data_IF_079747408056
#
_entry.id   IF_079747408056
#
_cell.length_a   1.000
_cell.length_b   1.000
_cell.length_c   1.000
_cell.angle_alpha   90.00
_cell.angle_beta   90.00
_cell.angle_gamma   90.00
#
_symmetry.space_group_name_H-M   'P 1'
#
loop_
_entity.id
_entity.type
_entity.pdbx_description
1 polymer ?
#
# COMPACT_ATOMS: atom_id res chain seq x y z
N UNK A 1 -14.80 8.80 -3.98
CA UNK A 1 -15.25 9.38 -2.52
C UNK A 1 -14.52 8.91 -1.73
N UNK A 2 -14.18 9.63 -0.85
CA UNK A 2 -12.99 8.62 -0.04
C UNK A 2 -13.67 8.41 1.16
N UNK A 3 -13.61 7.50 2.09
CA UNK A 3 -13.33 6.99 3.39
C UNK A 3 -13.42 8.52 4.62
N UNK A 4 -13.78 8.36 5.97
CA UNK A 4 -13.56 8.92 6.84
C UNK A 4 -12.29 8.34 7.44
N UNK A 5 -11.67 9.11 8.21
CA UNK A 5 -10.68 8.45 8.78
C UNK A 5 -10.81 7.47 10.21
N UNK A 6 -12.38 7.64 10.48
CA UNK A 6 -12.49 6.68 11.34
C UNK A 6 -13.03 5.07 10.64
N UNK A 7 -13.49 5.33 9.73
CA UNK A 7 -13.67 4.43 8.80
C UNK A 7 -12.71 3.94 8.25
N UNK A 8 -11.52 4.61 7.95
CA UNK A 8 -10.06 4.02 7.82
C UNK A 8 -9.56 3.07 8.65
N UNK A 9 -9.36 3.90 9.70
CA UNK A 9 -9.02 3.03 11.09
C UNK A 9 -9.61 2.09 11.81
N UNK A 10 -11.19 1.96 11.23
CA UNK A 10 -11.41 0.59 11.76
C UNK A 10 -11.46 -0.43 10.79
N UNK A 11 -11.30 -0.30 9.26
CA UNK A 11 -10.89 -1.53 8.54
C UNK A 11 -9.87 -1.62 7.89
N UNK A 12 -8.85 -0.80 8.28
CA UNK A 12 -7.22 -0.97 7.93
C UNK A 12 -6.61 -2.13 8.77
N UNK A 13 -5.85 -3.05 7.72
CA UNK A 13 -5.22 -4.21 8.52
C UNK A 13 -4.51 -4.01 9.53
N UNK A 14 -4.06 -4.94 10.62
CA UNK A 14 -3.30 -4.33 11.92
C UNK A 14 -1.49 -3.66 11.32
N UNK A 15 -1.46 -4.53 10.27
CA UNK A 15 -0.16 -4.31 9.33
C UNK A 15 0.28 -2.90 8.81
N UNK A 16 -1.09 -2.15 8.86
CA UNK A 16 -0.93 -0.97 8.23
C UNK A 16 -1.10 0.01 8.85
N UNK A 17 -0.56 1.22 8.71
CA UNK A 17 -1.27 2.52 9.08
C UNK A 17 -1.53 3.78 8.64
N UNK A 18 -2.43 4.49 9.32
CA UNK A 18 -2.84 5.99 8.63
C UNK A 18 -2.10 7.02 8.81
N UNK A 19 -1.15 7.54 7.66
CA UNK A 19 -1.15 9.09 8.38
C UNK A 19 -1.62 9.82 7.53
N UNK A 20 -2.84 10.72 7.75
CA UNK A 20 -3.46 12.00 7.38
C UNK A 20 -4.29 10.76 6.07
N UNK A 21 -3.90 11.45 4.94
CA UNK A 21 -4.68 10.71 3.91
C UNK A 21 -4.06 10.07 3.21
N UNK A 22 -3.08 8.99 3.53
CA UNK A 22 -2.40 8.08 3.08
C UNK A 22 -2.31 6.74 4.09
N UNK A 23 -2.23 5.59 3.78
CA UNK A 23 -2.09 4.46 4.33
C UNK A 23 -0.45 3.89 3.82
N UNK A 24 0.33 3.45 4.89
CA UNK A 24 1.52 3.28 4.95
C UNK A 24 1.71 1.61 5.21
N UNK A 25 2.63 1.14 4.72
CA UNK A 25 3.38 -0.12 5.60
C UNK A 25 4.79 -0.40 4.67
N UNK A 26 5.15 -0.46 6.22
CA UNK A 26 7.12 -1.04 5.19
C UNK A 26 7.01 -2.23 5.84
N UNK A 27 7.36 -3.14 4.69
CA UNK A 27 7.62 -4.47 4.52
C UNK A 27 9.30 -4.71 4.63
N UNK A 28 9.68 -5.77 5.34
CA UNK A 28 10.70 -5.91 5.97
C UNK A 28 11.16 -7.01 5.29
N UNK A 29 12.75 -7.32 4.74
CA UNK A 29 13.01 -8.72 3.51
C UNK A 29 14.59 -8.84 4.62
N UNK A 30 15.02 -10.23 4.23
CA UNK A 30 16.49 -10.45 4.63
C UNK A 30 17.38 -10.23 3.29
N UNK A 31 16.98 -9.78 2.01
CA UNK A 31 18.05 -9.13 1.11
C UNK A 31 17.09 -8.32 0.52
N UNK A 32 18.07 -7.89 -0.61
CA UNK A 32 17.45 -6.85 -1.31
C UNK A 32 16.86 -6.87 -2.58
N UNK A 33 16.98 -8.23 -3.11
CA UNK A 33 16.40 -8.69 -4.06
C UNK A 33 15.18 -9.40 -3.97
N UNK A 34 14.93 -9.98 -2.72
CA UNK A 34 13.84 -10.79 -2.18
C UNK A 34 12.92 -9.18 -2.43
N UNK A 35 13.05 -8.30 -1.76
CA UNK A 35 12.45 -6.65 -1.63
C UNK A 35 12.35 -6.49 -3.23
N UNK A 36 12.81 -6.47 -4.33
CA UNK A 36 12.62 -5.67 -5.50
C UNK A 36 11.69 -7.27 -6.02
N UNK A 37 12.03 -8.60 -5.67
CA UNK A 37 10.55 -9.10 -6.45
C UNK A 37 9.60 -8.93 -5.89
N UNK A 38 9.08 -8.62 -4.62
CA UNK A 38 8.05 -8.21 -3.81
C UNK A 38 7.38 -6.49 -4.78
N UNK A 39 8.58 -5.77 -5.22
CA UNK A 39 7.94 -4.30 -5.84
C UNK A 39 7.21 -4.96 -7.16
N UNK A 40 7.67 -5.93 -7.57
CA UNK A 40 7.42 -6.34 -9.14
C UNK A 40 6.12 -6.72 -8.75
N UNK A 41 5.72 -7.50 -7.84
CA UNK A 41 4.39 -8.37 -7.33
C UNK A 41 3.23 -7.36 -7.74
N UNK A 42 3.45 -6.21 -6.75
CA UNK A 42 2.78 -5.43 -6.38
C UNK A 42 2.83 -4.50 -7.94
N UNK A 43 3.64 -3.94 -8.22
CA UNK A 43 3.51 -3.08 -9.48
C UNK A 43 2.60 -4.03 -10.22
N UNK A 44 2.66 -4.99 -10.68
CA UNK A 44 1.64 -5.65 -11.66
C UNK A 44 -0.06 -5.71 -11.03
N UNK A 45 -0.27 -6.06 -9.84
CA UNK A 45 -1.16 -5.32 -9.58
C UNK A 45 -1.56 -4.04 -9.61
N UNK A 46 -0.73 -3.35 -9.28
CA UNK A 46 -0.79 -1.27 -9.51
C UNK A 46 -1.31 -1.29 -10.81
N UNK A 47 -1.00 -1.77 -11.49
CA UNK A 47 -1.36 -1.48 -13.28
C UNK A 47 -2.68 -2.33 -13.41
N UNK A 48 -2.40 -3.17 -13.13
CA UNK A 48 -3.90 -4.07 -13.47
C UNK A 48 -5.04 -3.50 -12.93
N UNK A 49 -4.60 -2.68 -11.97
CA UNK A 49 -6.06 -1.57 -10.86
C UNK A 49 -6.06 -0.45 -11.50
N UNK A 50 -5.16 0.08 -12.43
CA UNK A 50 -4.45 1.37 -12.87
C UNK A 50 -5.14 2.47 -11.15
N UNK A 51 -4.18 2.41 -10.32
CA UNK A 51 -3.92 2.88 -9.24
C UNK A 51 -2.49 2.61 -8.35
N UNK A 52 -1.46 3.43 -8.77
CA UNK A 52 -0.76 3.41 -8.32
C UNK A 52 0.62 3.61 -6.96
N UNK A 53 0.47 2.80 -6.05
CA UNK A 53 1.34 3.30 -4.79
C UNK A 53 2.59 4.49 -5.25
N UNK A 54 2.71 4.99 -4.10
CA UNK A 54 4.25 5.57 -3.72
C UNK A 54 4.96 4.42 -3.38
N UNK A 55 6.30 3.84 -4.12
CA UNK A 55 7.16 2.69 -3.56
C UNK A 55 8.30 3.22 -3.48
N UNK A 56 9.17 3.19 -1.76
CA UNK A 56 10.38 3.74 -1.28
C UNK A 56 10.87 2.41 -1.10
N UNK A 57 12.22 2.03 -1.95
CA UNK A 57 12.98 0.51 -1.95
C UNK A 57 13.89 1.16 -0.90
N UNK A 58 14.51 0.75 0.20
CA UNK A 58 15.84 0.48 0.99
C UNK A 58 16.55 -1.29 0.63
N UNK A 59 17.68 -1.04 1.20
CA UNK A 59 17.90 -2.38 1.26
C UNK A 59 17.57 -3.58 1.92
N UNK A 60 17.17 -3.57 2.66
CA UNK A 60 15.66 -4.27 3.31
C UNK A 60 14.64 -4.30 3.47
N UNK A 61 13.91 -3.36 3.10
CA UNK A 61 12.75 -2.76 3.64
C UNK A 61 12.18 -2.41 1.97
N UNK A 62 10.70 -2.35 1.78
CA UNK A 62 9.57 -1.63 1.00
C UNK A 62 8.79 -0.77 1.53
N UNK A 63 8.76 0.39 1.73
CA UNK A 63 7.93 1.45 2.15
C UNK A 63 6.80 1.27 0.89
N UNK A 64 5.38 1.39 1.18
CA UNK A 64 4.20 1.47 0.33
C UNK A 64 3.24 2.28 0.68
N UNK A 65 2.71 3.05 -0.13
CA UNK A 65 1.71 4.46 0.47
C UNK A 65 0.79 4.41 -0.61
N UNK A 66 -0.14 4.19 -0.12
CA UNK A 66 -1.53 4.36 -1.10
C UNK A 66 -2.66 5.31 -0.38
N UNK A 67 -3.34 6.08 -1.62
CA UNK A 67 -3.88 6.96 -1.37
C UNK A 67 -4.34 7.42 -2.63
N UNK A 68 -5.54 7.84 -3.10
CA UNK A 68 -6.05 8.70 -3.85
C UNK A 68 -5.83 10.14 -4.55
N UNK A 69 -5.23 10.83 -5.17
CA UNK A 69 -5.03 12.18 -5.24
C UNK A 69 -6.40 12.89 -6.24
N UNK A 70 -7.12 11.82 -6.88
CA UNK A 70 -8.41 12.81 -7.62
C UNK A 70 -9.29 12.53 -6.47
N UNK A 71 -9.47 11.40 -5.96
CA UNK A 71 -10.64 12.21 -4.76
C UNK A 71 -9.76 12.20 -3.39
N UNK A 72 -8.76 12.99 -3.56
CA UNK A 72 -8.41 13.53 -2.27
C UNK A 72 -8.13 12.87 -0.94
N UNK A 73 -8.07 11.62 -0.85
CA UNK A 73 -7.43 10.50 0.32
C UNK A 73 -7.72 9.59 0.00
N UNK A 74 -8.00 8.84 1.13
CA UNK A 74 -8.13 7.33 1.03
C UNK A 74 -9.94 6.39 0.89
N UNK A 75 -9.65 5.56 -0.44
CA UNK A 75 -11.12 5.37 -0.66
C UNK A 75 -10.72 4.29 -0.94
N UNK A 76 -11.93 3.10 -1.22
CA UNK A 76 -11.64 1.84 -1.35
C UNK A 76 -10.74 1.18 -1.45
N UNK A 77 -10.59 1.52 -2.80
CA UNK A 77 -9.54 0.36 -3.99
C UNK A 77 -8.33 0.57 -2.99
N UNK A 78 -7.77 1.74 -2.05
CA UNK A 78 -6.69 1.60 -1.19
C UNK A 78 -6.89 0.73 -0.70
N UNK A 79 -7.48 0.26 0.59
CA UNK A 79 -7.91 -0.50 1.32
C UNK A 79 -7.88 -2.02 0.56
N UNK A 80 -8.77 -1.86 -0.73
CA UNK A 80 -8.67 -3.32 -1.15
C UNK A 80 -7.17 -3.74 -1.63
N UNK A 81 -6.40 -2.54 -2.28
CA UNK A 81 -4.80 -3.14 -2.81
C UNK A 81 -3.99 -3.29 -1.90
N UNK A 82 -4.09 -2.92 -0.37
CA UNK A 82 -3.62 -3.28 0.67
C UNK A 82 -3.35 -4.59 0.99
N UNK A 83 -4.63 -5.10 0.80
CA UNK A 83 -5.01 -6.39 1.07
C UNK A 83 -4.07 -7.36 0.35
N UNK A 84 -4.40 -7.04 -1.15
CA UNK A 84 -3.83 -7.52 -2.38
C UNK A 84 -2.34 -7.59 -2.37
N UNK A 85 -1.82 -6.79 -1.78
CA UNK A 85 -0.28 -6.76 -1.71
C UNK A 85 0.23 -7.28 -0.55
N UNK A 86 -0.92 -7.35 0.74
CA UNK A 86 -0.27 -8.28 1.46
C UNK A 86 -0.16 -9.53 1.76
N UNK A 87 -1.41 -10.63 0.39
CA UNK A 87 -1.05 -11.34 0.45
C UNK A 87 0.06 -11.92 -0.89
N UNK A 88 0.63 -11.20 -1.55
CA UNK A 88 2.50 -10.95 -1.83
C UNK A 88 3.39 -11.43 -1.27
N UNK A 89 3.13 -10.86 0.07
CA UNK A 89 4.29 -10.69 1.24
C UNK A 89 4.09 -12.26 2.32
#
# INVERSE_FOLDING_TARGET
MTLSAEEVDDRLPATWDREGDEIVRTYEFDDYLTGIEFVRDIAEIADEEFHHPEITIGFRSVEVRLTNHEAGGITEIDLDMAAQFDDEF
#
